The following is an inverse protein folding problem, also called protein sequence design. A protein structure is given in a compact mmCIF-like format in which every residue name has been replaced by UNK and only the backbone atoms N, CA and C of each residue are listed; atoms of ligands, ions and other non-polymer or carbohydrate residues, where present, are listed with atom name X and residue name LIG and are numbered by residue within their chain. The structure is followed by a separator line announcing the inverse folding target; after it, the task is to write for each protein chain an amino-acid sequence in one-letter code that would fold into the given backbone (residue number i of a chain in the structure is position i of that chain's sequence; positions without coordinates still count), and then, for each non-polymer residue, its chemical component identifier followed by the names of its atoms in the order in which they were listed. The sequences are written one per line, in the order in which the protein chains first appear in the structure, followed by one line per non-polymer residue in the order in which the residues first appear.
data_IF_228076654017
#
_entry.id   IF_228076654017
#
_cell.length_a   1.000
_cell.length_b   1.000
_cell.length_c   1.000
_cell.angle_alpha   90.00
_cell.angle_beta   90.00
_cell.angle_gamma   90.00
#
_symmetry.space_group_name_H-M   'P 1'
#
loop_
_entity.id
_entity.type
_entity.pdbx_description
1 polymer ?
#
# COMPACT_ATOMS: atom_id res chain seq x y z
N UNK A 1 43.65 53.36 -32.24
CA UNK A 1 43.48 52.85 -31.66
C UNK A 1 42.58 53.03 -30.20
N UNK A 2 41.26 53.04 -30.23
CA UNK A 2 40.03 53.21 -29.96
C UNK A 2 39.78 53.07 -28.69
N UNK A 3 39.62 53.61 -27.37
CA UNK A 3 38.82 53.40 -25.97
C UNK A 3 37.63 53.67 -26.08
N UNK A 4 36.55 52.91 -25.30
CA UNK A 4 35.28 52.66 -24.86
C UNK A 4 34.07 53.84 -24.64
N UNK A 5 33.37 53.32 -23.96
CA UNK A 5 32.70 53.41 -23.33
C UNK A 5 30.96 53.20 -24.17
N UNK A 6 30.00 53.32 -24.16
CA UNK A 6 28.78 53.14 -24.20
C UNK A 6 27.92 53.37 -22.92
N UNK A 7 27.38 54.59 -23.02
CA UNK A 7 26.36 55.27 -21.94
C UNK A 7 25.18 55.34 -22.57
N UNK A 8 24.22 55.10 -22.45
CA UNK A 8 22.37 55.48 -22.84
C UNK A 8 21.69 54.16 -22.36
N UNK A 9 21.06 53.63 -21.67
CA UNK A 9 19.29 54.97 -20.90
C UNK A 9 18.48 54.57 -21.64
N UNK A 10 17.40 54.04 -20.96
CA UNK A 10 15.86 54.16 -21.24
C UNK A 10 15.53 53.07 -19.91
N UNK A 11 14.34 53.49 -19.73
CA UNK A 11 12.82 53.15 -19.32
C UNK A 11 12.85 53.24 -17.89
N UNK A 12 11.82 53.46 -17.02
CA UNK A 12 10.71 54.47 -16.94
C UNK A 12 9.61 54.60 -15.84
N UNK A 13 9.22 55.63 -15.90
CA UNK A 13 8.21 55.25 -14.75
C UNK A 13 7.76 54.45 -14.39
N UNK A 14 7.20 54.02 -12.61
CA UNK A 14 6.01 53.79 -12.09
C UNK A 14 5.93 54.96 -10.94
N UNK A 15 4.77 55.31 -11.08
CA UNK A 15 4.05 55.88 -9.96
C UNK A 15 3.52 55.08 -8.75
N UNK A 16 4.52 54.91 -7.60
CA UNK A 16 4.09 54.31 -6.08
C UNK A 16 3.38 55.01 -4.79
N UNK A 17 2.47 55.03 -4.74
CA UNK A 17 1.98 55.55 -3.43
C UNK A 17 2.77 54.85 -2.21
N UNK A 18 3.27 55.57 -1.33
CA UNK A 18 4.13 55.07 -0.15
C UNK A 18 2.79 55.16 0.95
N UNK A 19 2.24 54.14 1.68
CA UNK A 19 1.31 54.39 2.59
C UNK A 19 2.07 53.94 4.15
N UNK A 20 2.15 54.78 5.10
CA UNK A 20 3.26 54.76 6.34
C UNK A 20 2.36 53.89 7.33
N UNK A 21 3.12 52.45 7.24
CA UNK A 21 2.37 51.72 8.89
C UNK A 21 2.60 52.43 9.74
N UNK A 22 1.32 52.87 10.84
CA UNK A 22 0.85 52.81 12.02
C UNK A 22 1.62 52.01 12.89
N UNK A 23 2.38 52.03 13.94
CA UNK A 23 3.24 51.42 14.92
C UNK A 23 1.59 50.59 15.43
N UNK A 24 1.78 49.17 15.70
CA UNK A 24 0.97 48.22 16.31
C UNK A 24 1.07 48.49 18.07
N UNK A 25 -0.01 48.53 18.39
CA UNK A 25 -0.01 48.12 19.92
C UNK A 25 0.67 47.22 20.36
N UNK A 26 1.12 46.87 21.28
CA UNK A 26 2.00 45.93 22.28
C UNK A 26 1.62 44.66 22.64
N UNK A 27 2.05 43.25 22.13
CA UNK A 27 0.67 42.13 22.46
C UNK A 27 0.61 41.70 23.48
N UNK A 28 -0.84 41.22 24.21
CA UNK A 28 -1.18 40.78 25.73
C UNK A 28 -0.09 39.84 26.09
N UNK A 29 -0.04 39.77 27.23
CA UNK A 29 0.53 38.35 28.11
C UNK A 29 0.32 37.12 27.57
N UNK A 30 1.06 36.10 27.57
CA UNK A 30 1.22 34.77 27.10
C UNK A 30 0.01 33.95 27.95
N UNK A 31 -1.04 33.01 27.98
CA UNK A 31 -1.66 32.60 28.70
C UNK A 31 -0.48 31.82 29.76
N UNK A 32 -1.28 31.09 30.84
CA UNK A 32 -0.62 30.03 31.46
C UNK A 32 -0.53 29.16 31.14
N UNK A 33 0.75 28.11 31.48
CA UNK A 33 0.66 26.74 30.87
C UNK A 33 -0.01 25.49 31.16
N UNK A 34 -0.70 25.14 30.03
CA UNK A 34 -1.38 24.22 30.68
C UNK A 34 -1.19 23.23 31.80
N UNK A 35 -2.16 22.79 32.58
CA UNK A 35 -1.90 21.79 33.47
C UNK A 35 -1.19 20.26 33.39
N UNK A 36 -0.16 19.40 33.71
CA UNK A 36 0.08 18.89 33.14
C UNK A 36 -0.64 17.20 32.87
N UNK A 37 -0.44 16.51 31.98
CA UNK A 37 -1.45 15.26 31.50
C UNK A 37 -1.51 14.53 32.67
N UNK A 38 -2.79 13.85 33.04
CA UNK A 38 -3.01 13.01 33.76
C UNK A 38 -2.41 11.82 33.55
N UNK A 39 -1.65 10.50 34.31
CA UNK A 39 -1.31 9.13 33.81
C UNK A 39 -2.45 8.49 32.97
N UNK A 40 -1.26 7.59 32.20
CA UNK A 40 -2.52 6.41 31.30
C UNK A 40 -3.41 5.52 33.02
N UNK A 41 -4.33 5.00 32.79
CA UNK A 41 -4.73 3.88 33.80
C UNK A 41 -4.42 2.78 33.03
N UNK A 42 -3.29 1.97 33.95
CA UNK A 42 -3.18 0.77 33.43
C UNK A 42 -4.56 -0.48 33.22
N UNK A 43 -4.54 -1.17 32.23
CA UNK A 43 -5.77 -1.80 32.17
C UNK A 43 -4.78 -3.31 32.34
N UNK A 44 -5.78 -4.46 32.90
CA UNK A 44 -4.80 -5.65 32.59
C UNK A 44 -5.15 -6.44 31.35
N UNK A 45 -4.32 -7.09 30.88
CA UNK A 45 -4.53 -7.66 29.91
C UNK A 45 -5.32 -8.43 29.58
N UNK A 46 -6.34 -8.54 28.57
CA UNK A 46 -7.43 -9.21 28.04
C UNK A 46 -7.26 -10.49 27.99
N UNK A 47 -7.88 -11.71 28.20
CA UNK A 47 -7.51 -13.39 28.23
C UNK A 47 -7.20 -13.45 26.73
N UNK A 48 -5.76 -14.44 26.47
CA UNK A 48 -6.17 -14.44 24.92
C UNK A 48 -7.19 -15.95 24.74
N UNK A 49 -8.25 -15.30 24.00
CA UNK A 49 -9.46 -16.23 22.86
C UNK A 49 -8.32 -16.82 22.17
N UNK A 50 -8.50 -18.17 21.71
CA UNK A 50 -7.84 -18.85 20.73
C UNK A 50 -9.08 -18.93 19.96
N UNK A 51 -9.49 -18.64 19.03
CA UNK A 51 -10.01 -19.08 18.18
C UNK A 51 -10.21 -20.42 17.45
N UNK A 52 -11.40 -21.25 16.71
CA UNK A 52 -11.16 -22.17 16.17
C UNK A 52 -10.63 -22.25 14.95
N UNK A 53 -9.91 -22.96 14.47
CA UNK A 53 -9.30 -23.18 13.05
C UNK A 53 -10.37 -22.83 12.20
N UNK A 54 -10.22 -22.32 11.02
CA UNK A 54 -11.63 -22.26 10.12
C UNK A 54 -11.55 -23.32 9.34
N UNK A 55 -12.80 -23.54 8.99
CA UNK A 55 -13.50 -24.89 8.30
C UNK A 55 -12.80 -25.30 7.27
N UNK A 56 -12.43 -26.82 7.04
CA UNK A 56 -11.78 -26.86 5.54
C UNK A 56 -12.32 -26.43 4.34
N UNK A 57 -11.99 -25.78 3.10
CA UNK A 57 -12.14 -25.62 1.89
C UNK A 57 -12.59 -26.52 1.56
N UNK A 58 -13.68 -26.11 0.65
CA UNK A 58 -14.07 -27.38 -0.04
C UNK A 58 -13.52 -28.13 -1.34
N UNK A 59 -12.22 -27.36 -1.46
CA UNK A 59 -11.51 -28.11 -2.74
C UNK A 59 -10.37 -28.83 -2.59
N UNK A 60 -9.96 -28.31 -1.13
CA UNK A 60 -8.70 -29.42 -0.63
C UNK A 60 -7.77 -28.25 -0.53
N UNK A 61 -7.55 -27.06 -1.47
CA UNK A 61 -6.58 -25.73 -1.46
C UNK A 61 -5.48 -25.54 -0.30
N UNK A 62 -6.22 -25.39 1.24
CA UNK A 62 -5.61 -25.31 2.11
C UNK A 62 -4.16 -26.30 2.01
N UNK A 63 -4.18 -27.50 2.27
CA UNK A 63 -3.27 -28.58 2.12
C UNK A 63 -2.19 -28.11 1.17
N UNK A 64 -2.66 -27.20 0.15
CA UNK A 64 -1.37 -26.96 -1.15
C UNK A 64 -1.08 -25.59 -1.03
N UNK A 65 -1.29 -24.63 0.18
CA UNK A 65 -0.77 -23.91 0.12
C UNK A 65 0.64 -23.39 0.50
N UNK A 66 1.33 -24.62 0.92
CA UNK A 66 2.50 -24.46 1.35
C UNK A 66 3.44 -24.78 -0.17
N UNK A 67 2.42 -24.65 -1.83
CA UNK A 67 3.20 -24.71 -2.73
C UNK A 67 3.79 -23.14 -3.25
N UNK A 68 2.88 -22.30 -2.58
CA UNK A 68 2.86 -20.63 -3.21
C UNK A 68 4.22 -20.04 -2.75
N UNK A 69 5.43 -20.07 -3.57
CA UNK A 69 6.43 -19.33 -3.75
C UNK A 69 7.32 -20.86 -4.46
N UNK A 70 7.18 -22.02 -4.91
CA UNK A 70 7.80 -23.41 -5.15
C UNK A 70 7.40 -23.45 -6.76
N UNK A 71 8.43 -23.60 -7.39
CA UNK A 71 8.55 -23.86 -9.06
C UNK A 71 7.28 -25.01 -8.70
N UNK A 72 6.47 -24.54 -10.46
CA UNK A 72 5.87 -25.54 -10.91
C UNK A 72 5.70 -26.99 -10.62
N UNK A 73 7.36 -27.17 -11.30
CA UNK A 73 7.09 -28.57 -10.82
C UNK A 73 7.19 -29.21 -9.69
N UNK A 74 6.80 -28.96 -8.77
CA UNK A 74 6.66 -29.30 -7.19
C UNK A 74 5.38 -29.54 -7.26
N UNK A 75 4.47 -29.27 -8.63
CA UNK A 75 2.77 -29.45 -8.16
C UNK A 75 2.37 -31.04 -8.27
N UNK A 76 1.75 -31.60 -7.38
CA UNK A 76 1.71 -32.73 -7.18
C UNK A 76 0.58 -33.25 -8.19
N UNK A 77 0.87 -34.64 -9.23
CA UNK A 77 -0.44 -35.20 -9.61
C UNK A 77 -1.11 -34.97 -9.01
N UNK A 78 -2.63 -34.80 -9.76
CA UNK A 78 -3.79 -34.81 -8.99
C UNK A 78 -4.32 -36.09 -9.54
N UNK A 79 -5.19 -36.95 -8.30
CA UNK A 79 -6.29 -37.88 -8.34
C UNK A 79 -7.38 -37.54 -9.11
N UNK A 80 -7.71 -36.27 -9.08
CA UNK A 80 -8.95 -36.25 -10.02
C UNK A 80 -8.50 -35.14 -10.71
N UNK A 81 -7.85 -35.11 -12.23
CA UNK A 81 -7.98 -33.97 -12.75
C UNK A 81 -8.70 -33.03 -13.34
N UNK A 82 -9.97 -33.00 -13.10
CA UNK A 82 -11.29 -32.24 -13.38
C UNK A 82 -11.44 -31.48 -12.56
N UNK A 83 -10.78 -31.81 -11.20
CA UNK A 83 -10.51 -30.69 -9.74
C UNK A 83 -9.97 -29.85 -9.91
N UNK A 84 -8.82 -29.84 -10.48
CA UNK A 84 -7.51 -29.08 -10.32
C UNK A 84 -7.28 -28.46 -11.60
N UNK A 85 -7.30 -27.09 -11.59
CA UNK A 85 -6.20 -26.46 -12.70
C UNK A 85 -5.00 -25.68 -12.43
N UNK A 86 -4.15 -25.91 -13.73
CA UNK A 86 -2.43 -25.43 -12.99
C UNK A 86 -3.30 -24.72 -14.34
N UNK A 87 -2.78 -23.05 -14.05
CA UNK A 87 -2.92 -22.53 -15.24
C UNK A 87 -1.49 -20.96 -15.06
N UNK A 88 -1.44 -20.46 -15.94
CA UNK A 88 -0.12 -19.42 -15.31
C UNK A 88 -1.07 -17.79 -15.41
N UNK A 89 -0.42 -17.09 -14.84
CA UNK A 89 -1.24 -15.37 -14.59
C UNK A 89 -0.97 -14.81 -15.91
N UNK A 90 -0.89 -15.35 -17.35
CA UNK A 90 -0.81 -14.51 -18.51
C UNK A 90 -1.70 -15.59 -19.20
N UNK A 91 -2.37 -16.36 -18.81
CA UNK A 91 -3.12 -17.76 -19.76
C UNK A 91 -4.29 -17.59 -19.88
N UNK A 92 -5.12 -17.56 -20.49
CA UNK A 92 -6.44 -17.46 -20.49
C UNK A 92 -7.30 -18.26 -19.93
N UNK A 93 -8.26 -18.28 -18.64
CA UNK A 93 -8.78 -18.92 -18.29
C UNK A 93 -10.58 -18.49 -18.58
N UNK A 94 -11.45 -19.30 -17.98
CA UNK A 94 -12.94 -18.97 -18.07
C UNK A 94 -12.74 -18.55 -16.65
N UNK A 95 -13.80 -17.72 -16.24
CA UNK A 95 -14.48 -16.97 -14.72
C UNK A 95 -15.67 -17.82 -14.33
N UNK A 96 -16.02 -19.04 -14.52
CA UNK A 96 -16.62 -19.93 -14.02
C UNK A 96 -16.62 -20.24 -12.68
N UNK A 97 -17.04 -19.90 -11.87
CA UNK A 97 -16.65 -20.44 -10.29
C UNK A 97 -17.23 -21.71 -10.13
N UNK A 98 -16.32 -22.78 -9.49
CA UNK A 98 -16.63 -23.67 -8.92
C UNK A 98 -15.98 -24.10 -7.66
N UNK A 99 -16.99 -24.18 -6.67
CA UNK A 99 -16.06 -24.50 -5.42
C UNK A 99 -15.53 -25.74 -4.77
N UNK A 100 -15.73 -26.63 -6.32
CA UNK A 100 -15.07 -27.91 -5.68
C UNK A 100 -13.84 -27.80 -6.77
N UNK A 101 -13.47 -26.78 -6.93
CA UNK A 101 -12.35 -26.62 -8.26
C UNK A 101 -11.19 -26.22 -7.89
N UNK A 102 -10.12 -26.55 -7.72
CA UNK A 102 -9.02 -25.82 -7.28
C UNK A 102 -7.75 -25.16 -8.58
N UNK A 103 -7.86 -24.17 -8.28
CA UNK A 103 -7.04 -23.51 -8.78
C UNK A 103 -5.61 -23.27 -8.42
N UNK A 104 -4.60 -23.82 -9.41
CA UNK A 104 -3.21 -23.02 -8.74
C UNK A 104 -2.72 -22.62 -9.57
N UNK A 105 -2.35 -21.44 -9.35
CA UNK A 105 -1.82 -20.42 -10.31
C UNK A 105 -0.36 -20.28 -10.42
N UNK A 106 0.63 -20.00 -11.46
CA UNK A 106 2.13 -19.69 -11.35
C UNK A 106 2.10 -18.62 -12.21
N UNK A 107 3.18 -17.79 -11.50
CA UNK A 107 3.84 -16.85 -12.44
C UNK A 107 4.58 -17.17 -14.00
N UNK A 108 3.90 -16.94 -15.03
CA UNK A 108 4.19 -17.19 -16.52
C UNK A 108 5.98 -17.30 -16.76
N UNK A 109 6.82 -15.98 -15.77
CA UNK A 109 7.98 -15.64 -16.43
C UNK A 109 8.92 -16.48 -15.45
N UNK A 110 8.56 -16.33 -14.15
CA UNK A 110 9.23 -17.02 -13.16
C UNK A 110 9.33 -18.55 -13.01
N UNK A 111 7.92 -19.09 -13.54
CA UNK A 111 7.38 -20.42 -13.24
C UNK A 111 6.99 -20.82 -11.70
N UNK A 112 7.24 -19.53 -10.57
CA UNK A 112 6.70 -20.22 -9.47
C UNK A 112 5.32 -19.91 -9.13
N UNK A 113 4.64 -20.92 -8.62
CA UNK A 113 3.17 -20.89 -8.20
C UNK A 113 2.73 -19.31 -7.44
N UNK A 114 2.00 -18.80 -7.67
CA UNK A 114 1.48 -17.22 -7.12
C UNK A 114 0.41 -17.77 -6.06
N UNK A 115 -0.71 -18.50 -6.48
CA UNK A 115 -1.86 -18.98 -5.87
C UNK A 115 -2.09 -20.29 -5.81
N UNK A 116 -3.19 -20.50 -4.79
CA UNK A 116 -3.62 -21.81 -4.35
C UNK A 116 -5.23 -21.40 -4.10
N UNK A 117 -5.92 -21.34 -4.79
CA UNK A 117 -7.74 -21.12 -3.87
C UNK A 117 -8.36 -22.26 -4.70
N UNK A 118 -9.92 -21.97 -4.22
CA UNK A 118 -10.70 -22.69 -4.49
C UNK A 118 -11.31 -21.65 -5.94
N UNK A 119 -11.88 -22.32 -7.02
CA UNK A 119 -13.13 -21.36 -8.00
C UNK A 119 -12.89 -21.99 -9.16
#
# INVERSE_FOLDING_TARGET
MRRIGLAAAAIAILAGCSSDPKPAPAPPPPPPPPPPPAAPIRLPPAPISVAPPPPPDQCGAYELTGLVGKPRSEIPVPLIPSRRRVVCTTCPRTQDFNPGRMTIEYDAATGRVTSVTCG
#
